data_IF_414004586072
#
_entry.id   IF_414004586072
#
_cell.length_a   1.000
_cell.length_b   1.000
_cell.length_c   1.000
_cell.angle_alpha   90.00
_cell.angle_beta   90.00
_cell.angle_gamma   90.00
#
_symmetry.space_group_name_H-M   'P 1'
#
loop_
_entity.id
_entity.type
_entity.pdbx_description
1 polymer ?
#
# COMPACT_ATOMS: atom_id res chain seq x y z
N UNK A 1 -10.40 4.87 26.92
CA UNK A 1 -10.87 3.54 27.10
C UNK A 1 -10.00 2.64 28.08
N UNK A 2 -9.51 1.82 27.44
CA UNK A 2 -8.41 0.54 28.13
C UNK A 2 -7.32 1.10 28.61
N UNK A 3 -6.84 2.14 28.62
CA UNK A 3 -5.57 2.59 29.02
C UNK A 3 -6.00 3.48 29.89
N UNK A 4 -7.42 4.16 29.99
CA UNK A 4 -7.62 4.62 31.48
C UNK A 4 -8.21 3.57 32.09
N UNK A 5 -9.12 2.42 31.97
CA UNK A 5 -9.22 1.23 32.48
C UNK A 5 -8.14 0.60 33.67
N UNK A 6 -6.98 0.52 32.33
CA UNK A 6 -5.52 0.01 33.06
C UNK A 6 -4.77 1.16 33.69
N UNK A 7 -5.28 2.43 33.50
CA UNK A 7 -4.23 3.65 33.94
C UNK A 7 -2.36 3.43 33.68
N UNK A 8 -2.99 2.78 32.15
CA UNK A 8 -1.33 2.55 31.61
C UNK A 8 -1.35 3.60 30.48
N UNK A 9 -1.02 4.50 30.38
CA UNK A 9 -1.46 5.99 29.37
C UNK A 9 -0.28 5.71 28.41
N UNK A 10 0.53 4.42 28.39
CA UNK A 10 1.43 3.98 27.41
C UNK A 10 0.86 2.43 26.57
N UNK A 11 0.20 1.82 27.47
CA UNK A 11 -0.71 0.86 26.54
C UNK A 11 -1.27 1.31 25.42
N UNK A 12 -1.29 0.19 24.33
CA UNK A 12 -1.25 0.22 23.05
C UNK A 12 -1.77 -1.21 22.44
N UNK A 13 -2.54 -1.09 21.69
CA UNK A 13 -3.24 -2.29 20.74
C UNK A 13 -1.88 -2.85 19.72
N UNK A 14 -1.75 -4.04 19.81
CA UNK A 14 -0.54 -4.75 19.03
C UNK A 14 -1.63 -5.04 17.66
N UNK A 15 -1.27 -5.75 16.89
CA UNK A 15 -1.57 -5.83 15.39
C UNK A 15 -1.29 -7.63 15.70
N UNK A 16 -2.32 -8.03 14.11
CA UNK A 16 -2.18 -9.72 13.80
C UNK A 16 -1.86 -9.57 11.82
N UNK A 17 -0.38 -9.64 12.25
CA UNK A 17 0.06 -9.79 10.36
C UNK A 17 -0.41 -10.89 9.80
N UNK A 18 -1.98 -10.68 9.30
CA UNK A 18 -2.16 -12.15 8.70
C UNK A 18 -2.39 -12.14 7.18
N UNK A 19 -1.33 -11.31 6.78
CA UNK A 19 -0.77 -11.55 5.36
C UNK A 19 0.00 -12.89 4.89
N UNK A 20 0.47 -13.50 5.81
CA UNK A 20 1.16 -14.92 5.42
C UNK A 20 1.10 -16.01 4.33
N UNK A 21 -0.48 -16.07 4.40
CA UNK A 21 -0.69 -16.82 3.18
C UNK A 21 -0.61 -17.93 4.17
N UNK A 22 -0.51 -18.00 5.47
CA UNK A 22 -0.86 -19.44 6.05
C UNK A 22 -2.64 -20.11 6.00
N UNK A 23 -2.76 -21.60 6.07
CA UNK A 23 -3.92 -21.99 5.80
C UNK A 23 -4.17 -22.23 8.09
N UNK A 24 -3.53 -21.31 8.71
CA UNK A 24 -3.92 -21.78 10.05
C UNK A 24 -4.16 -20.12 10.70
N UNK A 25 -5.01 -20.13 12.00
CA UNK A 25 -4.30 -19.01 12.63
C UNK A 25 -3.15 -19.28 13.88
N UNK A 26 -2.55 -17.97 13.16
CA UNK A 26 -1.28 -18.56 14.34
C UNK A 26 -1.15 -17.96 15.27
N UNK A 27 -1.92 -16.68 15.57
CA UNK A 27 -2.36 -16.40 17.21
C UNK A 27 -3.37 -17.10 17.97
N UNK A 28 -3.93 -18.08 17.35
CA UNK A 28 -4.59 -18.66 18.08
C UNK A 28 -4.48 -19.87 18.58
N UNK A 29 -3.89 -19.57 20.12
CA UNK A 29 -3.09 -20.42 20.68
C UNK A 29 -3.24 -19.87 22.29
N UNK A 30 -3.61 -20.73 23.42
CA UNK A 30 -4.29 -20.67 24.73
C UNK A 30 -3.73 -18.89 25.35
N UNK A 31 -2.28 -18.95 25.23
CA UNK A 31 -1.41 -17.75 25.53
C UNK A 31 -1.89 -16.21 25.06
N UNK A 32 -2.73 -16.45 23.86
CA UNK A 32 -3.23 -15.33 22.92
C UNK A 32 -4.55 -15.42 23.00
N UNK A 33 -5.20 -15.27 21.80
CA UNK A 33 -6.61 -15.49 21.43
C UNK A 33 -7.52 -16.45 21.40
N UNK A 34 -6.46 -17.42 22.03
CA UNK A 34 -7.13 -18.82 22.37
C UNK A 34 -7.54 -19.81 21.14
N UNK A 35 -7.18 -20.89 21.42
CA UNK A 35 -7.05 -21.89 20.59
C UNK A 35 -7.98 -22.91 20.45
N UNK A 36 -8.43 -23.33 19.16
CA UNK A 36 -9.73 -24.32 18.78
C UNK A 36 -10.22 -25.44 20.39
N UNK A 37 -11.34 -25.64 20.56
CA UNK A 37 -11.40 -26.50 21.32
C UNK A 37 -11.58 -28.48 21.21
N UNK A 38 -11.34 -28.73 22.09
CA UNK A 38 -11.14 -30.20 21.35
C UNK A 38 -12.55 -31.25 21.74
N UNK A 39 -13.24 -30.02 22.37
CA UNK A 39 -14.75 -30.95 22.37
C UNK A 39 -15.94 -30.07 21.17
N UNK A 40 -15.63 -28.96 20.56
CA UNK A 40 -16.42 -28.40 19.56
C UNK A 40 -15.21 -28.22 18.83
N UNK A 41 -15.48 -28.49 17.96
CA UNK A 41 -14.27 -27.14 16.65
C UNK A 41 -14.30 -26.00 16.00
N UNK A 42 -15.64 -25.30 16.70
CA UNK A 42 -16.29 -24.67 16.27
C UNK A 42 -16.39 -23.31 17.60
N UNK A 43 -15.88 -23.35 18.85
CA UNK A 43 -15.62 -22.80 19.67
C UNK A 43 -14.35 -22.95 20.20
N UNK A 44 -13.72 -22.22 21.09
CA UNK A 44 -12.73 -21.57 21.49
C UNK A 44 -12.37 -22.56 23.10
N UNK A 45 -11.13 -23.31 23.11
CA UNK A 45 -10.24 -23.98 24.09
C UNK A 45 -11.08 -23.24 25.67
N UNK A 46 -11.38 -24.36 26.46
CA UNK A 46 -11.72 -23.50 27.36
C UNK A 46 -10.87 -23.24 28.58
N UNK A 47 -9.72 -23.53 28.15
CA UNK A 47 -7.94 -22.91 28.85
C UNK A 47 -8.11 -21.39 28.90
N UNK A 48 -8.37 -20.85 27.76
CA UNK A 48 -8.66 -19.38 26.81
C UNK A 48 -9.95 -18.43 27.58
N UNK A 49 -9.90 -17.49 28.49
CA UNK A 49 -10.63 -16.77 29.20
C UNK A 49 -11.77 -16.30 27.68
N UNK A 50 -11.58 -16.48 26.49
CA UNK A 50 -12.15 -15.63 25.63
C UNK A 50 -13.45 -16.64 25.40
N UNK A 51 -13.20 -18.26 25.66
CA UNK A 51 -14.14 -19.26 25.92
C UNK A 51 -15.31 -18.75 26.76
N UNK A 52 -15.38 -18.31 27.68
CA UNK A 52 -16.04 -17.42 28.59
C UNK A 52 -16.85 -16.62 28.41
N UNK A 53 -16.57 -15.72 27.36
CA UNK A 53 -17.24 -14.65 26.48
C UNK A 53 -18.61 -14.82 26.12
N UNK A 54 -19.49 -14.42 25.80
CA UNK A 54 -20.85 -14.53 25.39
C UNK A 54 -21.04 -12.85 24.53
N UNK A 55 -21.76 -13.06 23.41
CA UNK A 55 -22.12 -12.26 22.54
C UNK A 55 -23.16 -11.33 22.51
N UNK A 56 -22.61 -10.32 21.96
CA UNK A 56 -24.01 -9.19 22.26
C UNK A 56 -24.65 -9.23 20.45
N UNK A 57 -25.40 -8.92 20.52
CA UNK A 57 -26.57 -8.17 18.97
C UNK A 57 -26.53 -9.45 18.09
N UNK A 58 -26.43 -10.74 18.49
CA UNK A 58 -27.06 -11.65 18.28
C UNK A 58 -28.35 -11.98 17.66
N UNK A 59 -28.96 -11.68 17.34
CA UNK A 59 -31.05 -11.48 17.65
C UNK A 59 -31.70 -10.48 16.41
N UNK A 60 -30.94 -10.75 15.12
CA UNK A 60 -31.06 -9.45 14.13
C UNK A 60 -32.63 -9.84 13.74
N UNK A 61 -33.35 -11.29 14.05
CA UNK A 61 -34.22 -10.93 13.43
C UNK A 61 -35.42 -10.62 14.20
N UNK A 62 -35.15 -10.21 15.48
CA UNK A 62 -36.06 -9.11 16.22
C UNK A 62 -35.98 -7.86 16.51
N UNK A 63 -34.08 -7.12 16.06
CA UNK A 63 -34.45 -5.95 15.90
C UNK A 63 -35.02 -5.53 13.88
N UNK A 64 -34.85 -6.01 13.40
CA UNK A 64 -35.20 -6.37 11.69
C UNK A 64 -37.02 -6.25 11.94
N UNK A 65 -37.59 -6.78 12.49
CA UNK A 65 -39.01 -7.66 12.47
C UNK A 65 -40.06 -6.42 13.29
N UNK A 66 -39.37 -5.97 14.89
CA UNK A 66 -39.64 -5.15 15.63
C UNK A 66 -39.48 -4.15 15.81
N UNK A 67 -38.31 -3.54 15.02
CA UNK A 67 -37.30 -2.33 14.99
C UNK A 67 -36.81 -1.53 16.23
N UNK A 68 -36.14 -3.03 17.10
CA UNK A 68 -35.50 -2.61 18.09
C UNK A 68 -34.03 -2.68 17.98
N UNK A 69 -33.16 -2.28 18.73
CA UNK A 69 -32.36 -2.29 18.61
C UNK A 69 -31.03 -3.03 19.21
N UNK A 70 -29.97 -3.26 19.16
CA UNK A 70 -29.08 -4.44 20.01
C UNK A 70 -28.87 -3.83 21.81
N UNK A 71 -29.46 -4.52 22.80
CA UNK A 71 -28.86 -4.37 23.88
C UNK A 71 -27.50 -5.19 24.23
N UNK A 72 -27.65 -4.79 25.78
CA UNK A 72 -26.51 -5.52 26.73
C UNK A 72 -26.99 -6.92 27.03
N UNK A 73 -27.64 -7.47 26.48
CA UNK A 73 -28.06 -8.70 27.47
C UNK A 73 -27.27 -9.54 26.16
N UNK A 74 -26.57 -10.30 26.81
CA UNK A 74 -25.51 -11.44 26.09
C UNK A 74 -26.11 -12.65 25.48
N UNK A 75 -26.03 -13.84 24.53
CA UNK A 75 -26.26 -14.84 24.17
C UNK A 75 -25.26 -15.72 23.95
N UNK A 76 -25.00 -16.39 22.96
CA UNK A 76 -24.38 -17.70 22.97
C UNK A 76 -22.77 -17.44 22.93
N UNK A 77 -21.42 -18.36 22.94
CA UNK A 77 -20.31 -18.39 22.92
C UNK A 77 -20.09 -17.49 21.74
N UNK A 78 -18.69 -17.13 21.50
CA UNK A 78 -17.85 -17.00 20.24
C UNK A 78 -17.90 -18.31 19.34
N UNK A 79 -17.93 -18.33 18.27
CA UNK A 79 -18.05 -19.14 17.03
C UNK A 79 -16.86 -18.90 16.14
N UNK A 80 -15.68 -19.69 16.29
CA UNK A 80 -14.78 -19.79 15.20
C UNK A 80 -14.15 -20.83 15.07
N UNK A 81 -13.82 -21.22 13.85
CA UNK A 81 -13.30 -21.73 12.89
C UNK A 81 -12.10 -21.64 11.83
N UNK A 82 -11.17 -21.39 12.18
CA UNK A 82 -9.98 -20.77 11.01
C UNK A 82 -10.08 -22.05 9.80
N UNK A 83 -10.28 -21.47 8.95
CA UNK A 83 -10.05 -22.51 7.36
C UNK A 83 -11.35 -22.95 7.22
N UNK A 84 -11.93 -23.08 8.37
CA UNK A 84 -13.29 -24.07 8.12
C UNK A 84 -14.40 -24.27 6.82
N UNK A 85 -14.29 -23.17 6.46
CA UNK A 85 -15.72 -22.94 5.17
C UNK A 85 -14.82 -23.96 4.38
N UNK A 86 -15.39 -24.98 4.28
CA UNK A 86 -15.24 -26.21 3.22
C UNK A 86 -16.14 -26.11 1.88
N UNK A 87 -17.05 -25.21 2.27
CA UNK A 87 -18.31 -24.69 1.05
C UNK A 87 -17.76 -23.89 -0.06
N UNK A 88 -16.52 -22.80 0.35
CA UNK A 88 -15.82 -21.79 -0.31
C UNK A 88 -14.55 -22.04 0.27
N UNK A 89 -13.17 -22.76 -0.58
CA UNK A 89 -12.24 -23.32 -0.48
C UNK A 89 -11.41 -21.86 -0.38
N UNK A 90 -12.14 -20.41 -1.48
CA UNK A 90 -11.19 -19.62 -1.49
C UNK A 90 -10.87 -18.80 -0.08
N UNK A 91 -11.71 -19.06 0.98
CA UNK A 91 -11.08 -18.05 2.37
C UNK A 91 -10.85 -19.38 3.17
N UNK A 92 -10.05 -20.02 2.76
CA UNK A 92 -9.50 -21.39 3.89
C UNK A 92 -8.25 -20.83 3.92
N UNK A 93 -7.86 -20.07 3.37
CA UNK A 93 -6.20 -19.70 3.11
C UNK A 93 -6.08 -17.87 3.31
N UNK A 94 -5.07 -17.45 4.05
CA UNK A 94 -5.10 -16.19 4.40
C UNK A 94 -4.48 -15.20 3.36
N UNK A 95 -4.60 -13.73 3.10
CA UNK A 95 -3.68 -12.86 2.20
C UNK A 95 -2.70 -13.76 2.68
N UNK A 96 -1.84 -13.10 1.25
CA UNK A 96 -0.04 -13.57 0.81
C UNK A 96 0.25 -12.48 1.22
N UNK A 97 1.48 -12.31 1.56
CA UNK A 97 2.30 -10.93 1.60
C UNK A 97 2.61 -9.82 0.68
N UNK A 98 2.67 -10.36 -0.28
CA UNK A 98 2.71 -9.96 -1.83
C UNK A 98 1.41 -9.38 -2.31
N UNK A 99 0.18 -9.77 -1.38
CA UNK A 99 -1.11 -8.70 -1.59
C UNK A 99 -1.26 -7.53 -1.08
N UNK A 100 -0.58 -7.26 0.12
CA UNK A 100 0.07 -6.07 0.74
C UNK A 100 0.77 -5.22 -0.13
N UNK A 101 1.63 -5.76 -0.35
CA UNK A 101 2.48 -4.75 -1.14
C UNK A 101 1.92 -4.46 -2.43
N UNK A 102 1.07 -5.22 -3.27
CA UNK A 102 0.34 -4.61 -4.60
C UNK A 102 -0.78 -3.89 -3.85
N UNK A 103 -1.25 -3.79 -2.93
CA UNK A 103 -2.49 -3.08 -2.65
C UNK A 103 -1.61 -1.65 -2.27
N UNK A 104 -0.56 -1.53 -1.30
CA UNK A 104 -0.11 -0.31 -1.39
C UNK A 104 0.58 0.39 -2.32
N UNK A 105 0.10 -0.07 -4.54
CA UNK A 105 0.89 0.81 -5.22
C UNK A 105 -0.49 1.45 -5.86
N UNK A 106 -1.89 0.82 -5.22
CA UNK A 106 -2.69 1.79 -5.57
C UNK A 106 -2.84 3.19 -5.24
N UNK A 107 -2.77 3.64 -6.39
CA UNK A 107 -2.11 5.29 -5.97
C UNK A 107 -3.85 6.41 -5.28
N UNK A 108 -5.17 5.64 -6.09
CA UNK A 108 -6.13 6.53 -5.95
C UNK A 108 -6.57 6.06 -4.75
N UNK A 109 -7.51 6.48 -3.34
CA UNK A 109 -7.66 6.11 -2.09
C UNK A 109 -9.14 5.89 -2.49
N UNK A 110 -9.86 6.08 -3.54
CA UNK A 110 -10.96 5.52 -3.50
C UNK A 110 -11.67 6.22 -4.97
N UNK A 111 -12.33 5.22 -5.68
CA UNK A 111 -12.93 6.04 -7.09
C UNK A 111 -14.30 5.15 -7.31
N UNK A 112 -14.94 6.31 -8.15
CA UNK A 112 -16.21 6.13 -8.37
C UNK A 112 -16.94 4.49 -8.65
N UNK A 113 -17.53 3.77 -8.37
CA UNK A 113 -19.21 4.85 -7.40
C UNK A 113 -18.49 4.38 -6.40
N UNK A 114 -18.09 4.92 -5.37
CA UNK A 114 -17.16 4.92 -3.72
C UNK A 114 -17.90 3.56 -3.05
N UNK A 115 -18.20 2.68 -4.02
CA UNK A 115 -18.84 1.28 -3.31
C UNK A 115 -17.99 -0.09 -3.61
N UNK A 116 -18.37 -1.07 -2.96
CA UNK A 116 -17.91 -2.54 -2.89
C UNK A 116 -17.51 -2.92 -4.29
N UNK A 117 -17.64 -2.24 -5.50
CA UNK A 117 -17.53 -2.01 -6.83
C UNK A 117 -16.90 -1.36 -7.53
N UNK A 118 -16.27 -0.60 -6.80
CA UNK A 118 -14.85 0.26 -7.25
C UNK A 118 -13.62 -0.58 -7.52
N UNK A 119 -13.42 0.25 -8.82
CA UNK A 119 -11.78 -0.62 -9.31
C UNK A 119 -11.13 0.92 -9.63
N UNK A 120 -9.42 -0.28 -8.97
CA UNK A 120 -8.14 1.30 -8.93
C UNK A 120 -8.42 2.01 -7.59
N UNK A 121 -9.34 1.32 -6.86
CA UNK A 121 -9.38 1.87 -5.26
C UNK A 121 -8.72 1.24 -4.19
N UNK A 122 -7.46 2.18 -3.46
CA UNK A 122 -7.16 1.20 -2.47
C UNK A 122 -7.72 0.94 -1.57
N UNK A 123 -9.12 1.70 -1.12
CA UNK A 123 -9.82 1.58 -0.27
C UNK A 123 -10.68 0.07 -0.25
N UNK A 124 -11.26 0.27 -1.94
CA UNK A 124 -11.89 -1.31 -1.78
C UNK A 124 -11.12 -2.39 -2.19
N UNK A 125 -9.74 -2.09 -2.39
CA UNK A 125 -8.74 -2.90 -2.49
C UNK A 125 -8.09 -3.94 -1.02
N UNK A 126 -8.04 -2.99 0.13
CA UNK A 126 -7.48 -3.25 1.37
C UNK A 126 -8.92 -3.91 1.69
N UNK A 127 -9.85 -3.04 1.68
CA UNK A 127 -11.12 -3.57 2.45
C UNK A 127 -11.48 -5.39 1.75
N UNK A 128 -10.82 -5.56 0.39
CA UNK A 128 -10.79 -7.03 0.29
C UNK A 128 -12.13 -7.33 -0.70
N UNK A 129 -12.45 -6.39 -1.21
CA UNK A 129 -13.49 -7.09 -2.47
C UNK A 129 -13.03 -6.73 -4.16
N UNK A 130 -12.01 -5.83 -4.01
CA UNK A 130 -11.24 -6.07 -5.41
C UNK A 130 -9.82 -7.08 -5.07
N UNK A 131 -9.48 -7.73 -6.07
CA UNK A 131 -7.85 -8.06 -5.98
C UNK A 131 -6.83 -7.48 -5.69
N UNK A 132 -5.81 -7.91 -4.97
CA UNK A 132 -5.16 -6.49 -4.10
C UNK A 132 -4.05 -6.12 -5.80
N UNK A 133 -4.53 -6.22 -6.85
CA UNK A 133 -3.92 -5.40 -8.31
C UNK A 133 -4.61 -3.91 -8.28
N UNK A 134 -5.56 -3.94 -7.30
CA UNK A 134 -7.18 -2.95 -7.38
C UNK A 134 -8.14 -3.32 -8.31
N UNK A 135 -8.17 -4.58 -9.21
CA UNK A 135 -8.96 -4.92 -9.98
C UNK A 135 -10.51 -5.70 -9.14
N UNK A 136 -11.40 -4.82 -9.46
CA UNK A 136 -12.94 -5.67 -8.64
C UNK A 136 -13.06 -6.63 -9.59
N UNK A 137 -13.39 -7.68 -8.73
CA UNK A 137 -14.09 -8.99 -9.15
C UNK A 137 -15.50 -9.13 -8.15
N UNK A 138 -16.66 -9.83 -8.41
CA UNK A 138 -17.52 -10.09 -7.44
C UNK A 138 -17.20 -11.45 -6.70
N UNK A 139 -16.17 -12.35 -7.27
CA UNK A 139 -15.99 -13.53 -6.56
C UNK A 139 -14.96 -13.55 -5.98
N UNK A 140 -14.59 -12.51 -5.83
CA UNK A 140 -12.75 -12.26 -5.43
C UNK A 140 -13.00 -11.92 -3.71
N UNK A 141 -12.60 -12.29 -2.48
CA UNK A 141 -12.46 -12.01 -1.18
C UNK A 141 -10.79 -11.94 -0.98
N UNK A 142 -9.95 -10.62 -1.06
CA UNK A 142 -8.70 -10.52 -0.34
C UNK A 142 -8.27 -9.75 0.85
N UNK A 143 -7.11 -9.69 1.47
CA UNK A 143 -7.15 -8.82 2.22
C UNK A 143 -7.96 -9.10 3.95
N UNK A 144 -8.60 -8.09 4.11
CA UNK A 144 -9.78 -7.99 5.40
C UNK A 144 -10.60 -8.52 5.36
N UNK A 145 -11.67 -8.81 4.00
CA UNK A 145 -12.63 -9.39 3.76
C UNK A 145 -12.06 -10.88 4.03
N UNK A 146 -10.98 -10.99 3.35
CA UNK A 146 -10.52 -12.38 3.61
C UNK A 146 -10.16 -12.89 4.58
N UNK A 147 -9.18 -12.05 5.80
CA UNK A 147 -9.23 -12.37 6.53
C UNK A 147 -10.30 -12.93 7.90
N UNK A 148 -11.44 -11.50 7.60
CA UNK A 148 -12.88 -11.89 8.52
C UNK A 148 -13.57 -13.06 8.14
N UNK A 149 -13.37 -13.74 6.33
CA UNK A 149 -14.17 -14.70 6.49
C UNK A 149 -13.25 -16.36 6.66
N UNK A 150 -11.99 -16.17 6.53
CA UNK A 150 -11.28 -17.08 7.15
C UNK A 150 -11.36 -17.72 8.52
N UNK A 151 -12.07 -16.78 9.49
CA UNK A 151 -12.21 -17.28 11.22
C UNK A 151 -13.07 -18.17 11.01
N UNK A 152 -14.48 -18.20 9.75
CA UNK A 152 -15.56 -18.70 9.88
C UNK A 152 -16.76 -19.23 10.78
N UNK A 153 -17.21 -17.62 11.78
CA UNK A 153 -17.88 -17.81 12.62
C UNK A 153 -18.13 -16.65 12.93
N UNK A 154 -18.49 -15.88 14.36
CA UNK A 154 -18.46 -14.92 14.79
C UNK A 154 -17.57 -13.62 13.83
N UNK A 155 -16.40 -13.78 14.28
CA UNK A 155 -15.34 -12.79 13.38
C UNK A 155 -15.89 -12.59 11.89
N UNK A 156 -16.32 -13.91 11.36
CA UNK A 156 -16.81 -13.27 9.87
C UNK A 156 -17.87 -12.82 9.62
N UNK A 157 -18.63 -12.45 10.46
CA UNK A 157 -20.05 -11.96 10.59
C UNK A 157 -20.79 -10.35 10.75
N UNK A 158 -20.48 -9.18 9.71
CA UNK A 158 -20.48 -7.92 9.53
C UNK A 158 -21.27 -7.55 10.99
N UNK A 159 -22.26 -7.67 11.36
CA UNK A 159 -22.96 -7.46 12.53
C UNK A 159 -22.43 -7.87 14.37
N UNK A 160 -21.89 -9.26 13.96
CA UNK A 160 -21.19 -9.87 15.24
C UNK A 160 -19.30 -9.95 15.25
N UNK A 161 -19.09 -9.18 14.18
CA UNK A 161 -17.40 -9.69 14.05
C UNK A 161 -16.81 -8.99 15.36
N UNK A 162 -17.02 -8.00 15.87
CA UNK A 162 -16.44 -7.13 17.00
C UNK A 162 -16.41 -8.26 18.35
N UNK A 163 -17.37 -8.60 18.30
CA UNK A 163 -17.55 -9.97 19.30
C UNK A 163 -16.30 -10.79 19.86
N UNK A 164 -15.87 -11.57 18.62
CA UNK A 164 -14.43 -11.72 18.22
C UNK A 164 -13.28 -10.55 18.52
N UNK A 165 -12.65 -11.17 19.54
CA UNK A 165 -11.08 -9.76 19.81
C UNK A 165 -10.04 -10.15 18.88
N UNK A 166 -10.35 -11.06 18.03
CA UNK A 166 -9.57 -11.34 16.83
C UNK A 166 -9.65 -9.85 15.99
N UNK A 167 -10.98 -9.22 16.05
CA UNK A 167 -10.95 -8.29 15.70
C UNK A 167 -10.64 -6.69 15.45
N UNK A 168 -9.97 -6.68 16.83
CA UNK A 168 -8.99 -5.81 17.13
C UNK A 168 -7.85 -5.54 16.42
N UNK A 169 -6.81 -6.88 16.49
CA UNK A 169 -5.88 -7.17 15.89
C UNK A 169 -5.83 -7.48 14.43
N UNK A 170 -6.87 -7.70 13.78
CA UNK A 170 -7.34 -7.81 12.44
C UNK A 170 -7.20 -6.17 11.77
N UNK A 171 -8.27 -5.32 12.58
CA UNK A 171 -8.15 -3.83 12.18
C UNK A 171 -7.04 -3.46 12.41
N UNK A 172 -6.51 -3.41 13.51
CA UNK A 172 -4.80 -2.34 13.41
C UNK A 172 -3.90 -3.29 12.85
N UNK A 173 -4.08 -4.50 12.14
CA UNK A 173 -3.08 -4.36 11.03
C UNK A 173 -3.67 -3.84 9.48
N UNK A 174 -4.56 -3.86 9.84
CA UNK A 174 -5.59 -2.86 8.42
C UNK A 174 -5.23 -1.24 8.25
N UNK A 175 -5.59 -0.87 9.38
CA UNK A 175 -4.97 0.28 9.74
C UNK A 175 -3.45 0.64 9.24
N UNK A 176 -2.94 -0.02 9.92
CA UNK A 176 -1.33 0.13 9.50
C UNK A 176 -0.84 -0.03 7.69
N UNK A 177 -1.52 -0.95 7.27
CA UNK A 177 -1.59 -0.79 5.66
C UNK A 177 -2.31 0.59 5.07
N UNK A 178 -3.30 1.41 5.83
CA UNK A 178 -3.65 2.63 5.74
C UNK A 178 -2.56 3.81 5.98
N UNK A 179 -2.15 3.52 7.12
CA UNK A 179 -1.17 4.57 7.73
C UNK A 179 -0.15 4.60 6.29
N UNK A 180 0.76 3.17 6.49
CA UNK A 180 1.74 3.32 5.37
C UNK A 180 1.32 3.74 3.86
N UNK A 181 -0.04 4.07 3.47
CA UNK A 181 -0.73 3.97 2.14
C UNK A 181 -0.36 5.83 2.31
N UNK A 182 -1.13 6.52 3.56
CA UNK A 182 -1.30 7.73 3.74
C UNK A 182 0.25 8.14 3.73
N UNK A 183 1.20 7.41 4.29
CA UNK A 183 2.91 8.19 4.36
C UNK A 183 3.09 8.23 2.62
N UNK A 184 2.95 7.06 1.99
CA UNK A 184 3.27 7.37 0.54
C UNK A 184 2.55 8.21 -0.48
N UNK A 185 1.24 8.11 -0.34
CA UNK A 185 0.70 9.56 -1.03
C UNK A 185 0.49 11.15 -0.21
N UNK A 186 1.46 11.00 -0.02
CA UNK A 186 1.25 12.33 1.19
C UNK A 186 -0.24 12.55 1.58
N UNK A 187 -1.25 11.34 2.58
CA UNK A 187 -2.40 11.69 2.54
C UNK A 187 -3.23 12.57 1.39
N UNK A 188 -2.92 12.18 0.59
CA UNK A 188 -3.57 12.81 -0.86
C UNK A 188 -5.20 12.26 -0.62
N UNK A 189 -5.97 13.35 -0.22
CA UNK A 189 -7.44 13.32 0.29
C UNK A 189 -8.10 13.39 -0.95
N UNK A 190 -8.02 13.92 -1.75
CA UNK A 190 -8.85 14.45 -3.19
C UNK A 190 -9.79 13.61 -3.65
N UNK A 191 -9.26 12.23 -3.65
CA UNK A 191 -10.05 11.17 -4.38
C UNK A 191 -11.09 10.54 -3.34
N UNK A 192 -11.25 11.02 -2.04
CA UNK A 192 -12.51 10.73 -0.82
C UNK A 192 -13.24 11.71 -1.23
N UNK A 193 -14.86 11.28 -1.70
CA UNK A 193 -15.06 11.99 -2.13
C UNK A 193 -16.42 13.16 -1.46
N UNK A 194 -16.71 14.31 -1.54
CA UNK A 194 -17.24 14.93 -0.83
C UNK A 194 -18.68 14.67 -0.75
N UNK A 195 -18.87 14.24 -1.87
CA UNK A 195 -20.60 14.14 -2.52
C UNK A 195 -21.10 12.59 -2.93
N UNK A 196 -21.78 12.36 -3.34
CA UNK A 196 -22.43 11.20 -3.57
C UNK A 196 -21.91 10.16 -3.35
N UNK A 197 -20.90 9.97 -2.54
CA UNK A 197 -20.68 8.58 -1.62
C UNK A 197 -21.90 7.90 -1.49
N UNK A 198 -22.01 6.79 -0.54
CA UNK A 198 -23.15 5.86 0.00
C UNK A 198 -23.09 6.57 1.01
N UNK A 199 -24.32 6.46 1.92
CA UNK A 199 -24.81 7.70 3.25
C UNK A 199 -23.48 6.53 4.36
N UNK A 200 -23.39 8.00 5.03
CA UNK A 200 -22.42 7.64 6.37
C UNK A 200 -20.84 8.16 5.24
N UNK A 201 -20.47 7.95 4.17
CA UNK A 201 -19.27 7.90 3.56
C UNK A 201 -19.04 8.92 2.92
N UNK A 202 -19.49 10.21 2.76
CA UNK A 202 -19.40 11.30 2.19
C UNK A 202 -18.11 11.75 3.16
N UNK A 203 -16.99 12.76 2.64
CA UNK A 203 -15.49 13.18 3.47
C UNK A 203 -15.89 13.71 4.88
N UNK A 204 -17.37 14.76 4.99
CA UNK A 204 -17.12 15.51 5.70
C UNK A 204 -18.38 14.70 6.60
N UNK A 205 -18.71 13.70 6.69
CA UNK A 205 -19.89 13.31 7.27
C UNK A 205 -19.16 12.33 8.94
N UNK A 206 -19.93 12.52 9.91
CA UNK A 206 -19.86 12.31 11.14
C UNK A 206 -19.75 10.82 10.86
N UNK A 207 -18.73 10.28 11.42
CA UNK A 207 -18.73 8.82 11.58
C UNK A 207 -19.77 8.13 12.62
N UNK A 208 -20.47 7.28 11.70
CA UNK A 208 -21.70 6.79 12.69
C UNK A 208 -21.20 5.58 13.63
N UNK A 209 -21.63 5.35 15.30
CA UNK A 209 -22.39 6.84 16.18
C UNK A 209 -21.05 7.45 17.26
N UNK A 210 -19.92 7.72 16.16
CA UNK A 210 -19.24 8.05 17.20
C UNK A 210 -19.37 9.18 17.80
N UNK A 211 -19.13 9.64 19.37
CA UNK A 211 -19.40 10.93 20.14
C UNK A 211 -18.34 11.33 20.93
N UNK A 212 -17.91 12.28 20.72
CA UNK A 212 -17.93 13.78 20.34
C UNK A 212 -17.98 13.54 18.85
N UNK A 213 -18.68 13.88 17.88
CA UNK A 213 -18.50 14.07 16.44
C UNK A 213 -17.64 14.29 15.95
N UNK A 214 -17.53 13.45 15.08
CA UNK A 214 -15.70 13.04 14.51
C UNK A 214 -15.80 13.07 13.03
N UNK A 215 -15.27 13.42 12.00
CA UNK A 215 -15.46 13.96 10.75
C UNK A 215 -14.40 12.56 10.13
N UNK A 216 -14.92 11.68 8.90
CA UNK A 216 -13.34 10.46 7.85
C UNK A 216 -12.41 11.72 7.74
N UNK A 217 -12.73 13.27 7.73
CA UNK A 217 -11.39 14.29 7.52
C UNK A 217 -10.75 14.15 8.47
N UNK A 218 -10.64 14.11 9.84
CA UNK A 218 -10.20 14.16 11.03
C UNK A 218 -9.23 12.67 11.11
N UNK A 219 -9.78 12.10 10.67
CA UNK A 219 -9.39 10.63 10.57
C UNK A 219 -7.91 10.41 9.58
N UNK A 220 -7.98 11.25 8.59
CA UNK A 220 -7.64 11.19 7.60
C UNK A 220 -6.12 11.85 6.99
N UNK A 221 -5.56 11.38 8.04
CA UNK A 221 -4.07 12.06 8.68
C UNK A 221 -3.09 11.11 8.60
N UNK A 222 -1.90 11.07 8.62
CA UNK A 222 -0.60 10.28 8.80
C UNK A 222 -0.81 10.29 10.80
N UNK A 223 -0.69 9.20 11.35
CA UNK A 223 -0.82 8.82 12.42
C UNK A 223 -0.35 9.19 13.60
N UNK A 224 1.56 9.01 13.34
CA UNK A 224 2.55 9.52 14.31
C UNK A 224 2.78 10.61 14.67
N UNK A 225 2.33 11.92 13.80
CA UNK A 225 2.26 13.52 13.54
C UNK A 225 1.27 13.77 14.30
N UNK A 226 -0.49 13.21 13.68
CA UNK A 226 -1.46 13.36 14.16
C UNK A 226 -1.91 12.98 14.96
N UNK A 227 -1.86 11.49 15.36
CA UNK A 227 -2.64 10.79 16.00
C UNK A 227 -2.24 10.10 17.54
N UNK A 228 -0.61 10.33 17.46
CA UNK A 228 0.36 9.86 18.42
C UNK A 228 0.61 8.20 18.87
N UNK A 229 0.47 7.72 17.80
CA UNK A 229 0.73 6.64 17.84
C UNK A 229 1.52 6.17 16.57
N UNK A 230 1.98 5.13 16.66
CA UNK A 230 3.22 4.46 14.77
C UNK A 230 2.76 3.38 15.10
N UNK A 231 3.00 2.20 13.68
CA UNK A 231 3.66 0.87 13.99
C UNK A 231 4.77 0.46 13.36
N UNK A 232 5.33 -0.79 14.86
CA UNK A 232 6.84 -0.89 14.79
C UNK A 232 6.49 -2.02 13.43
N UNK A 233 6.24 -2.30 12.14
CA UNK A 233 5.75 -2.72 11.22
C UNK A 233 6.99 -2.72 9.71
N UNK A 234 7.29 -3.54 9.05
CA UNK A 234 8.15 -4.09 8.22
C UNK A 234 7.35 -3.96 6.86
N UNK A 235 7.36 -3.31 5.51
CA UNK A 235 6.65 -3.85 4.76
C UNK A 235 7.62 -4.76 3.56
N UNK A 236 6.75 -6.14 3.00
CA UNK A 236 7.04 -6.51 1.69
C UNK A 236 7.53 -5.70 0.90
N UNK A 237 8.87 -6.40 0.38
CA UNK A 237 9.71 -5.19 -0.93
C UNK A 237 9.03 -6.25 -2.19
N UNK A 238 8.75 -5.59 -3.46
CA UNK A 238 7.75 -5.70 -4.47
C UNK A 238 8.48 -6.72 -4.88
N UNK A 239 8.53 -7.78 -5.68
CA UNK A 239 8.93 -8.77 -6.55
C UNK A 239 8.36 -8.19 -7.92
N UNK A 240 9.62 -7.60 -8.59
CA UNK A 240 9.75 -7.64 -9.90
C UNK A 240 9.58 -8.18 -10.59
N UNK A 241 8.02 -8.07 -11.77
CA UNK A 241 8.17 -9.39 -12.78
C UNK A 241 9.27 -9.65 -13.38
N UNK A 242 9.82 -10.35 -14.09
CA UNK A 242 10.81 -10.96 -15.49
C UNK A 242 10.57 -9.71 -16.35
N UNK A 243 9.96 -9.48 -16.95
CA UNK A 243 10.13 -8.34 -17.71
C UNK A 243 10.33 -7.01 -17.49
N UNK A 244 9.73 -6.16 -16.01
CA UNK A 244 10.40 -5.27 -15.39
C UNK A 244 12.07 -5.53 -15.24
N UNK A 245 12.34 -7.14 -14.61
CA UNK A 245 13.63 -7.08 -14.26
C UNK A 245 14.76 -6.99 -15.92
N UNK A 246 14.02 -7.60 -16.87
CA UNK A 246 14.83 -7.29 -18.17
C UNK A 246 14.73 -5.93 -18.09
N UNK A 247 13.78 -4.75 -18.36
CA UNK A 247 14.19 -3.61 -18.45
C UNK A 247 14.75 -2.97 -18.00
N UNK A 248 14.87 -3.02 -16.65
CA UNK A 248 15.58 -2.09 -15.73
C UNK A 248 17.26 -2.85 -16.09
N UNK A 249 17.86 -4.41 -16.65
CA UNK A 249 18.54 -4.08 -16.72
C UNK A 249 19.14 -4.39 -18.19
N UNK A 250 18.11 -3.67 -19.07
CA UNK A 250 18.61 -2.91 -20.10
C UNK A 250 18.97 -1.52 -20.14
N UNK A 251 18.13 -0.99 -19.43
CA UNK A 251 18.15 0.22 -19.26
C UNK A 251 19.49 0.51 -18.04
N UNK A 252 19.81 -0.05 -17.44
CA UNK A 252 21.06 0.64 -16.90
C UNK A 252 22.87 0.08 -17.79
N UNK A 253 22.30 -1.18 -18.58
CA UNK A 253 22.95 -1.23 -19.40
C UNK A 253 23.30 -0.11 -20.45
N UNK A 254 21.88 0.31 -21.02
CA UNK A 254 22.45 1.47 -21.98
C UNK A 254 23.14 3.04 -20.80
N UNK A 255 22.94 2.63 -19.60
CA UNK A 255 22.99 4.40 -18.92
C UNK A 255 24.84 4.06 -18.76
N UNK A 256 25.00 2.84 -19.00
CA UNK A 256 26.65 2.19 -18.29
C UNK A 256 27.33 2.87 -19.81
N UNK A 257 26.71 2.30 -21.07
CA UNK A 257 27.43 2.63 -22.22
C UNK A 257 27.60 3.87 -22.52
N UNK A 258 26.06 4.33 -22.15
CA UNK A 258 26.29 6.34 -22.43
C UNK A 258 27.42 6.79 -21.54
N UNK A 259 27.79 6.46 -20.19
CA UNK A 259 28.59 6.93 -19.12
C UNK A 259 29.63 6.53 -19.91
N UNK A 260 30.48 5.39 -20.23
CA UNK A 260 31.53 4.83 -21.22
C UNK A 260 31.53 6.38 -22.23
N UNK A 261 30.63 5.94 -23.06
CA UNK A 261 30.73 7.11 -24.18
C UNK A 261 31.20 8.67 -23.72
N UNK A 262 30.32 8.40 -22.93
CA UNK A 262 30.76 10.65 -22.47
C UNK A 262 32.31 10.24 -21.78
N UNK A 263 32.48 9.18 -20.97
CA UNK A 263 33.81 9.93 -20.58
C UNK A 263 35.22 9.95 -21.54
N UNK A 264 34.74 8.68 -22.22
CA UNK A 264 35.89 8.65 -23.70
C UNK A 264 35.79 9.79 -24.34
N UNK A 265 34.63 10.63 -24.49
CA UNK A 265 34.72 11.66 -25.39
C UNK A 265 35.08 12.74 -24.82
N UNK A 266 35.03 12.78 -23.66
CA UNK A 266 35.70 13.98 -22.95
C UNK A 266 37.41 13.66 -22.61
N UNK A 267 37.94 12.19 -22.69
CA UNK A 267 39.24 12.20 -22.49
C UNK A 267 39.97 12.38 -23.93
N UNK A 268 39.38 12.12 -25.16
CA UNK A 268 39.14 12.52 -26.18
C UNK A 268 39.22 13.96 -26.51
N UNK A 269 38.69 14.94 -25.93
CA UNK A 269 39.04 16.22 -26.02
C UNK A 269 39.19 17.01 -25.54
N UNK A 270 40.07 16.28 -24.08
CA UNK A 270 40.98 16.90 -22.93
C UNK A 270 42.56 16.81 -23.93
N UNK A 271 42.65 15.61 -24.36
CA UNK A 271 44.43 14.84 -25.33
C UNK A 271 44.11 15.71 -26.49
N UNK A 272 42.77 15.98 -27.28
CA UNK A 272 43.04 16.83 -28.30
C UNK A 272 43.40 18.60 -27.77
N UNK A 273 42.81 18.83 -27.04
CA UNK A 273 42.93 20.53 -26.14
C UNK A 273 44.39 20.32 -25.48
N UNK A 274 44.94 19.33 -25.18
CA UNK A 274 46.68 19.29 -24.92
C UNK A 274 47.10 19.15 -26.59
N UNK A 275 46.96 18.69 -27.36
CA UNK A 275 47.60 18.19 -28.54
C UNK A 275 47.27 19.83 -29.23
N UNK A 276 46.64 20.80 -29.21
CA UNK A 276 46.54 21.71 -29.73
C UNK A 276 47.23 22.61 -29.28
N UNK A 277 47.57 22.82 -27.70
CA UNK A 277 48.46 23.45 -27.32
C UNK A 277 49.47 23.01 -27.09
N UNK A 278 49.85 22.34 -28.24
CA UNK A 278 51.10 21.80 -28.62
C UNK A 278 52.17 21.52 -29.64
N UNK A 279 50.95 22.30 -30.09
CA UNK A 279 51.18 22.75 -32.04
C UNK A 279 52.22 23.79 -32.02
N UNK A 280 53.79 23.86 -32.83
CA UNK A 280 54.56 24.76 -33.08
C UNK A 280 53.97 25.79 -33.46
N UNK A 281 54.40 27.00 -33.10
CA UNK A 281 53.80 28.39 -34.01
C UNK A 281 55.21 28.52 -34.90
N UNK A 282 55.20 27.41 -35.62
CA UNK A 282 56.24 28.03 -37.26
C UNK A 282 55.12 27.66 -38.60
N UNK A 283 54.43 28.60 -38.64
CA UNK A 283 54.39 29.73 -39.81
C UNK A 283 54.96 30.99 -40.66
N UNK A 284 55.92 30.56 -40.69
CA UNK A 284 56.09 32.34 -41.42
C UNK A 284 57.03 32.09 -42.85
N UNK A 285 56.45 32.00 -43.73
CA UNK A 285 56.77 31.96 -44.86
C UNK A 285 57.59 33.30 -44.95
N UNK A 286 59.10 33.44 -45.30
CA UNK A 286 59.88 34.63 -45.46
C UNK A 286 60.00 34.44 -47.09
N UNK A 287 59.06 35.26 -47.56
CA UNK A 287 59.22 36.26 -48.98
C UNK A 287 59.47 37.38 -49.06
N UNK A 288 60.88 38.30 -48.69
CA UNK A 288 61.11 39.05 -48.61
C UNK A 288 61.03 39.46 -49.97
N UNK A 289 59.93 40.14 -50.67
CA UNK A 289 60.45 41.50 -51.96
C UNK A 289 61.85 42.15 -51.68
N UNK A 290 62.82 42.61 -52.77
CA UNK A 290 63.32 43.43 -52.31
C UNK A 290 63.46 43.26 -54.33
N UNK A 291 62.78 44.53 -54.60
CA UNK A 291 63.29 45.16 -55.92
C UNK A 291 61.88 46.53 -56.15
N UNK A 292 62.49 47.67 -55.57
CA UNK A 292 61.58 48.51 -55.84
C UNK A 292 62.58 49.53 -57.58
N UNK A 293 61.62 50.32 -58.30
CA UNK A 293 62.30 51.18 -58.97
C UNK A 293 63.09 50.19 -60.29
N UNK A 294 62.37 50.38 -61.74
CA UNK A 294 62.96 51.71 -62.57
C UNK A 294 61.23 51.05 -63.70
N UNK A 295 60.46 52.55 -63.54
CA UNK A 295 59.45 53.01 -65.02
C UNK A 295 60.58 52.58 -66.40
N UNK A 296 60.29 52.05 -67.45
CA UNK A 296 60.12 52.71 -68.64
C UNK A 296 59.69 51.94 -69.49
N UNK A 297 58.64 52.97 -70.00
CA UNK A 297 57.79 52.47 -71.42
C UNK A 297 56.89 51.20 -72.04
N UNK A 298 55.60 51.33 -72.20
CA UNK A 298 54.98 50.90 -73.18
C UNK A 298 55.45 51.06 -74.68
N UNK A 299 54.86 50.45 -75.82
CA UNK A 299 53.43 49.64 -76.09
C UNK A 299 53.66 48.53 -77.24
N UNK A 300 52.68 47.45 -78.05
CA UNK A 300 52.83 46.65 -79.13
C UNK A 300 52.78 45.38 -78.42
N UNK A 301 51.89 44.67 -78.89
CA UNK A 301 50.84 44.28 -80.00
C UNK A 301 50.32 43.10 -80.12
N UNK A 302 49.02 43.04 -80.61
CA UNK A 302 48.14 42.03 -81.24
C UNK A 302 48.95 40.68 -81.36
N UNK A 303 47.75 39.67 -81.21
CA UNK A 303 47.34 38.48 -82.04
C UNK A 303 48.85 37.43 -82.18
N UNK A 304 48.01 36.36 -82.50
CA UNK A 304 47.05 34.97 -82.36
C UNK A 304 47.57 34.01 -81.25
#
# INVERSE_FOLDING_TARGET
MMWEMLQEPSFSLPYWNFATGKNVCDICTDDLMGSRSNFDSTLISPNSVFSEWRVVCDSLEDYDTLGTLCNSTESGPIRRNPAGNVARPMVQRLPEPQDVAQCLEVGLFDTPPFYSNSTNSFRNTVEGYSDPTGKYDPAVRSLHNLAHLFLNGTGGQTHLSPNDPIFVLLHTFTDAVFDEWLRRYNADISTFPLENAPIGHNRQYNMVPFWPPVTNTEMFVTAPDNLGYAYEVQWPSREFSVPEVIAIAVVAALLLVALIFATASCLLRARRSMDEANQPLLTDQYQRYAEEYEKIRNPNQSIV
#
